data_IF_515826493245
#
_entry.id   IF_515826493245
#
_cell.length_a   1.000
_cell.length_b   1.000
_cell.length_c   1.000
_cell.angle_alpha   90.00
_cell.angle_beta   90.00
_cell.angle_gamma   90.00
#
_symmetry.space_group_name_H-M   'P 1'
#
loop_
_entity.id
_entity.type
_entity.pdbx_description
1 polymer ?
#
# COMPACT_ATOMS: atom_id res chain seq x y z
N UNK A 1 -21.44 14.68 -2.68
CA UNK A 1 -20.57 14.72 -4.46
C UNK A 1 -19.26 13.86 -3.43
N UNK A 2 -18.80 14.29 -2.61
CA UNK A 2 -17.31 13.74 -1.81
C UNK A 2 -17.28 12.95 -1.31
N UNK A 3 -18.17 13.24 -0.03
CA UNK A 3 -18.08 12.13 1.31
C UNK A 3 -18.34 10.88 0.62
N UNK A 4 -19.02 10.34 -0.23
CA UNK A 4 -19.57 9.18 -0.50
C UNK A 4 -18.20 8.08 -0.94
N UNK A 5 -17.02 8.28 -1.76
CA UNK A 5 -15.94 8.34 -1.83
C UNK A 5 -15.05 7.80 -0.74
N UNK A 6 -15.20 9.03 -0.07
CA UNK A 6 -14.42 8.58 1.39
C UNK A 6 -14.55 7.46 2.38
N UNK A 7 -15.94 6.96 2.44
CA UNK A 7 -16.52 5.93 2.95
C UNK A 7 -15.40 4.92 3.46
N UNK A 8 -15.43 3.82 1.37
CA UNK A 8 -14.23 3.28 2.46
C UNK A 8 -13.29 3.17 2.20
N UNK A 9 -12.90 4.15 2.21
CA UNK A 9 -11.14 4.52 2.88
C UNK A 9 -11.29 4.36 3.91
N UNK A 10 -12.43 4.77 4.76
CA UNK A 10 -12.25 4.96 6.43
C UNK A 10 -12.64 3.13 6.98
N UNK A 11 -13.15 2.38 6.27
CA UNK A 11 -12.90 1.05 7.32
C UNK A 11 -11.88 0.37 6.31
N UNK A 12 -10.68 0.46 5.70
CA UNK A 12 -9.48 0.18 5.51
C UNK A 12 -8.74 0.35 6.40
N UNK A 13 -8.68 -1.28 6.93
CA UNK A 13 -7.75 -1.37 8.54
C UNK A 13 -6.39 -1.37 7.90
N UNK A 14 -5.86 -0.36 8.00
CA UNK A 14 -3.81 -0.37 7.96
C UNK A 14 -3.51 -1.63 8.27
N UNK A 15 -2.74 -2.75 7.98
CA UNK A 15 -2.01 -3.47 8.72
C UNK A 15 -1.04 -3.05 8.96
N UNK A 16 -0.47 -2.91 10.66
CA UNK A 16 0.62 -3.26 11.18
C UNK A 16 1.77 -3.47 10.89
N UNK A 17 2.48 -3.09 9.89
CA UNK A 17 3.89 -3.83 9.60
C UNK A 17 4.83 -3.62 10.25
N UNK A 18 5.87 -4.21 10.83
CA UNK A 18 6.49 -4.24 11.49
C UNK A 18 7.62 -3.42 10.76
N UNK A 19 8.96 -2.63 11.15
CA UNK A 19 9.82 -2.06 10.51
C UNK A 19 10.91 -3.26 9.48
N UNK A 20 11.04 -4.32 9.63
CA UNK A 20 11.35 -5.21 8.87
C UNK A 20 10.45 -5.38 7.23
N UNK A 21 9.21 -5.83 7.91
CA UNK A 21 8.16 -6.33 7.08
C UNK A 21 7.81 -4.55 5.78
N UNK A 22 7.84 -3.67 6.64
CA UNK A 22 7.87 -2.32 6.02
C UNK A 22 9.11 -2.20 4.79
N UNK A 23 10.13 -2.71 5.01
CA UNK A 23 11.57 -2.21 4.56
C UNK A 23 11.47 -3.51 3.36
N UNK A 24 10.99 -4.77 3.18
CA UNK A 24 10.95 -5.75 2.34
C UNK A 24 10.00 -5.12 1.47
N UNK A 25 8.34 -4.73 1.53
CA UNK A 25 7.61 -4.05 0.30
C UNK A 25 8.19 -2.93 0.14
N UNK A 26 8.88 -2.09 0.51
CA UNK A 26 9.82 -1.16 -0.04
C UNK A 26 10.81 -1.69 -0.94
N UNK A 27 11.02 -2.45 -0.76
CA UNK A 27 12.38 -3.36 -1.70
C UNK A 27 11.74 -3.62 -3.08
N UNK A 28 10.90 -4.49 -1.96
CA UNK A 28 9.50 -5.09 -3.31
C UNK A 28 9.21 -4.15 -4.84
N UNK A 29 8.55 -3.02 -3.97
CA UNK A 29 8.09 -1.61 -5.27
C UNK A 29 9.32 -1.54 -5.57
N UNK A 30 10.20 -0.90 -5.12
CA UNK A 30 11.29 -0.53 -5.98
C UNK A 30 11.29 -0.96 -7.09
N UNK A 31 11.40 -2.93 -6.97
CA UNK A 31 12.50 -3.30 -7.84
C UNK A 31 11.34 -3.53 -8.80
N UNK A 32 9.50 -3.63 -8.31
CA UNK A 32 8.62 -4.03 -9.13
C UNK A 32 8.48 -2.93 -10.36
N UNK A 33 8.39 -1.83 -9.92
CA UNK A 33 8.60 -0.24 -10.48
C UNK A 33 9.59 -0.12 -11.81
N UNK A 34 10.67 -0.52 -11.10
CA UNK A 34 12.06 -0.81 -11.70
C UNK A 34 11.64 -1.87 -13.15
N UNK A 35 11.15 -2.90 -12.82
CA UNK A 35 11.41 -4.08 -13.67
C UNK A 35 10.46 -3.68 -14.69
N UNK A 36 9.24 -3.17 -14.27
CA UNK A 36 7.80 -3.10 -15.79
C UNK A 36 8.07 -1.44 -15.97
N UNK A 37 8.98 -0.80 -15.62
CA UNK A 37 8.90 0.64 -15.89
C UNK A 37 7.93 1.30 -15.79
N UNK A 38 7.14 1.33 -14.61
CA UNK A 38 5.51 1.74 -13.41
C UNK A 38 6.26 2.48 -12.38
N UNK A 39 5.20 3.46 -11.73
CA UNK A 39 4.94 3.92 -10.12
C UNK A 39 3.60 3.43 -10.02
N UNK A 40 3.87 2.02 -8.89
CA UNK A 40 2.82 1.85 -8.18
C UNK A 40 3.27 1.95 -6.73
N UNK A 41 2.02 1.95 -5.77
CA UNK A 41 2.31 2.09 -4.08
C UNK A 41 1.57 0.70 -3.72
N UNK A 42 2.28 -0.14 -2.94
CA UNK A 42 1.37 -1.19 -2.35
C UNK A 42 1.10 -0.66 -0.78
N UNK A 43 -0.19 -1.42 -0.39
CA UNK A 43 -0.46 -0.70 0.52
C UNK A 43 -1.31 -2.32 1.36
N UNK A 44 -1.14 -2.36 2.22
CA UNK A 44 -1.14 -3.81 2.61
C UNK A 44 -2.22 -3.48 3.95
N UNK A 45 -3.45 -4.44 4.09
CA UNK A 45 -4.55 -4.22 5.42
C UNK A 45 -5.03 -5.44 5.59
N UNK A 46 -5.47 -5.03 6.81
CA UNK A 46 -5.45 -6.53 7.68
C UNK A 46 -6.88 -7.31 7.30
N UNK A 47 -6.92 -8.36 7.12
CA UNK A 47 -8.29 -9.03 7.11
C UNK A 47 -9.49 -8.45 7.78
#
# INVERSE_FOLDING_TARGET
MQEHYLNPLKELNYANLTQEEANKLITFEKQFNNDLHKQVYFMVMEK
#
